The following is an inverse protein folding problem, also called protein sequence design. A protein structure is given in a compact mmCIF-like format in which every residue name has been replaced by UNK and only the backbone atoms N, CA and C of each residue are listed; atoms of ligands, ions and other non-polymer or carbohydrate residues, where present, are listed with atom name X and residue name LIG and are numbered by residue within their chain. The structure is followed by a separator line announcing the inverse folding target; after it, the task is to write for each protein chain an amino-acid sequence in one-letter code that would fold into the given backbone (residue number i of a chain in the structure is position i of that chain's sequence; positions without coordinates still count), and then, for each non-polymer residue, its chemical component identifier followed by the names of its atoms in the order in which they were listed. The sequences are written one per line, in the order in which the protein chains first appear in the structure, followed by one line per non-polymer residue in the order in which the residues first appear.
data_IF_185281502758
#
_entry.id   IF_185281502758
#
_cell.length_a   1.000
_cell.length_b   1.000
_cell.length_c   1.000
_cell.angle_alpha   90.00
_cell.angle_beta   90.00
_cell.angle_gamma   90.00
#
_symmetry.space_group_name_H-M   'P 1'
#
loop_
_entity.id
_entity.type
_entity.pdbx_description
1 polymer ?
#
# COMPACT_ATOMS: atom_id res chain seq x y z
N UNK A 1 -6.72 4.67 14.30
CA UNK A 1 -6.90 4.24 14.05
C UNK A 1 -6.67 3.60 12.50
N UNK A 2 -5.20 2.74 12.52
CA UNK A 2 -4.95 2.76 10.60
C UNK A 2 -5.63 1.57 10.13
N UNK A 3 -6.74 1.77 9.31
CA UNK A 3 -7.39 0.42 8.58
C UNK A 3 -6.73 0.12 7.33
N UNK A 4 -5.95 -0.83 7.36
CA UNK A 4 -5.30 -1.48 5.97
C UNK A 4 -6.43 -2.89 5.68
N UNK A 5 -6.27 -3.49 4.78
CA UNK A 5 -7.29 -4.31 4.17
C UNK A 5 -5.77 -5.36 3.65
N UNK A 6 -6.74 -6.44 3.49
CA UNK A 6 -5.98 -7.72 2.87
C UNK A 6 -6.62 -8.62 1.89
N UNK A 7 -6.14 -8.68 0.50
CA UNK A 7 -7.24 -9.69 -0.33
C UNK A 7 -5.78 -10.16 -0.76
N UNK A 8 -6.73 -11.52 -1.12
CA UNK A 8 -6.41 -12.75 -1.98
C UNK A 8 -5.84 -12.59 -3.65
N UNK A 9 -5.01 -12.10 -3.99
CA UNK A 9 -4.62 -12.16 -5.74
C UNK A 9 -3.87 -13.08 -6.14
N UNK A 10 -3.60 -12.93 -7.79
CA UNK A 10 -3.02 -13.94 -8.51
C UNK A 10 -3.95 -15.06 -9.29
N UNK A 11 -3.09 -15.28 -10.11
CA UNK A 11 -3.87 -16.44 -10.73
C UNK A 11 -4.02 -17.65 -10.18
N UNK A 12 -3.98 -18.36 -9.23
CA UNK A 12 -3.88 -19.21 -8.11
C UNK A 12 -5.02 -18.51 -7.07
N UNK A 13 -4.76 -17.22 -6.55
CA UNK A 13 -5.82 -16.71 -5.37
C UNK A 13 -4.98 -17.06 -4.49
N UNK A 14 -3.64 -17.20 -4.24
CA UNK A 14 -2.68 -17.68 -3.15
C UNK A 14 -2.12 -16.63 -2.98
N UNK A 15 -1.72 -15.39 -3.45
CA UNK A 15 -0.78 -14.11 -3.55
C UNK A 15 -1.68 -12.84 -2.42
N UNK A 16 -1.19 -12.46 -0.95
CA UNK A 16 -2.07 -11.53 -0.62
C UNK A 16 -1.64 -10.46 -0.81
N UNK A 17 -2.44 -9.37 -1.02
CA UNK A 17 -2.03 -8.21 -1.40
C UNK A 17 -2.26 -7.10 0.12
N UNK A 18 -1.82 -6.77 0.64
CA UNK A 18 -2.10 -5.74 1.55
C UNK A 18 -2.30 -4.62 1.44
N UNK A 19 -3.37 -3.55 1.29
CA UNK A 19 -3.57 -2.73 0.64
C UNK A 19 -3.87 -1.59 2.18
N UNK A 20 -3.24 -0.20 1.83
CA UNK A 20 -3.35 0.97 2.73
C UNK A 20 -2.14 0.86 3.65
N UNK A 21 -2.59 1.68 4.74
CA UNK A 21 -1.96 2.08 6.45
C UNK A 21 -1.16 2.45 5.82
N UNK A 22 -0.14 3.52 6.99
CA UNK A 22 1.03 4.04 6.97
C UNK A 22 2.07 3.12 7.28
N UNK A 23 3.00 3.47 6.51
CA UNK A 23 4.42 2.98 7.03
C UNK A 23 5.43 3.62 7.39
N UNK A 24 6.60 3.80 7.74
CA UNK A 24 8.07 4.16 8.17
C UNK A 24 8.93 3.93 6.97
N UNK A 25 8.96 4.80 6.54
CA UNK A 25 10.27 3.78 5.26
C UNK A 25 11.79 3.84 6.25
N UNK A 26 11.48 2.50 6.43
CA UNK A 26 12.66 2.22 7.48
C UNK A 26 14.37 2.11 6.50
N UNK A 27 14.52 2.54 5.74
CA UNK A 27 15.30 2.79 4.83
C UNK A 27 15.95 4.15 5.53
N UNK A 28 15.36 5.00 6.03
CA UNK A 28 15.58 6.17 6.34
C UNK A 28 15.99 6.56 7.69
N UNK A 29 15.30 5.74 8.59
CA UNK A 29 15.50 5.72 9.53
C UNK A 29 16.98 6.06 10.34
N UNK A 30 17.26 7.02 10.73
CA UNK A 30 18.70 6.70 11.45
C UNK A 30 18.37 7.54 12.94
N UNK A 31 19.01 6.23 13.75
CA UNK A 31 18.53 6.63 15.52
C UNK A 31 19.28 7.42 15.50
N UNK A 32 19.55 8.68 15.95
CA UNK A 32 20.76 9.12 16.39
C UNK A 32 20.53 9.81 18.26
N UNK A 33 20.65 8.27 18.67
CA UNK A 33 20.07 8.66 19.87
C UNK A 33 20.40 9.95 21.11
N UNK A 34 21.56 10.47 20.98
CA UNK A 34 22.08 11.56 21.41
C UNK A 34 21.36 12.76 21.39
N UNK A 35 20.20 12.94 20.01
CA UNK A 35 19.56 14.06 20.00
C UNK A 35 18.10 14.39 19.93
N UNK A 36 17.52 12.97 20.25
CA UNK A 36 15.81 12.39 19.93
C UNK A 36 14.90 12.84 18.90
N UNK A 37 15.82 13.59 18.17
CA UNK A 37 15.12 13.88 16.66
C UNK A 37 15.11 12.32 15.51
N UNK A 38 14.10 12.42 15.60
CA UNK A 38 13.47 11.21 14.56
C UNK A 38 13.25 11.46 13.09
N UNK A 39 14.03 11.35 12.09
CA UNK A 39 14.07 11.81 10.76
C UNK A 39 12.52 10.80 10.50
N UNK A 40 11.33 11.01 10.71
CA UNK A 40 10.75 9.89 10.01
C UNK A 40 10.03 10.59 8.61
N UNK A 41 10.62 9.60 7.99
CA UNK A 41 10.05 9.72 6.14
C UNK A 41 9.11 8.42 6.56
N UNK A 42 8.02 8.55 4.98
CA UNK A 42 7.46 7.32 5.11
C UNK A 42 6.67 7.12 3.73
N UNK A 43 6.51 5.87 3.33
CA UNK A 43 6.58 5.51 2.21
C UNK A 43 5.26 5.34 1.33
N UNK A 44 5.64 6.07 0.03
CA UNK A 44 4.19 6.01 -1.07
C UNK A 44 4.01 4.75 -1.03
N UNK A 45 4.63 3.84 -0.91
CA UNK A 45 4.00 1.97 -1.51
C UNK A 45 2.87 2.21 -0.57
N UNK A 46 1.61 1.79 -0.96
CA UNK A 46 0.20 1.49 -0.74
C UNK A 46 0.02 0.22 -0.48
N UNK A 47 0.34 -0.54 -1.91
CA UNK A 47 0.05 -2.40 -2.16
C UNK A 47 1.55 -3.04 -1.47
N UNK A 48 1.12 -4.25 -1.15
CA UNK A 48 2.22 -4.97 -0.72
C UNK A 48 1.87 -6.30 -1.07
N UNK A 49 2.89 -6.91 -1.45
CA UNK A 49 2.59 -8.59 -2.26
C UNK A 49 3.34 -9.77 -1.10
N UNK A 50 2.44 -10.64 -0.69
CA UNK A 50 2.94 -11.33 -0.17
C UNK A 50 3.30 -12.76 -1.06
N UNK A 51 3.71 -13.47 -1.70
CA UNK A 51 3.79 -14.63 -2.05
C UNK A 51 4.02 -15.29 -1.29
N UNK A 52 2.78 -16.46 -0.80
CA UNK A 52 2.77 -17.51 0.21
C UNK A 52 3.30 -18.85 -0.11
N UNK A 53 3.67 -19.13 -1.58
CA UNK A 53 5.11 -19.74 -2.03
C UNK A 53 5.32 -19.05 -3.02
N UNK A 54 7.19 -18.53 -2.93
CA UNK A 54 7.93 -19.16 -1.50
C UNK A 54 8.25 -19.08 -0.13
N UNK A 55 7.06 -18.00 0.49
CA UNK A 55 6.69 -17.14 1.91
C UNK A 55 7.40 -15.93 1.48
N UNK A 56 8.06 -15.49 0.12
CA UNK A 56 8.86 -14.00 0.30
C UNK A 56 7.80 -12.41 0.01
N UNK A 57 8.51 -11.24 0.34
CA UNK A 57 7.53 -10.35 0.22
C UNK A 57 8.02 -9.80 -0.96
N UNK A 58 7.18 -9.39 -2.31
CA UNK A 58 7.56 -8.66 -3.19
C UNK A 58 7.18 -7.36 -3.10
N UNK A 59 7.84 -6.43 -3.90
CA UNK A 59 7.09 -5.08 -4.40
C UNK A 59 6.69 -5.32 -5.43
N UNK A 60 5.54 -3.58 -5.78
CA UNK A 60 4.97 -3.91 -7.33
C UNK A 60 6.21 -3.67 -8.00
N UNK A 61 6.64 -4.77 -8.81
CA UNK A 61 7.48 -4.68 -10.01
C UNK A 61 6.76 -4.27 -11.35
N UNK A 62 7.66 -3.84 -12.41
CA UNK A 62 7.49 -3.84 -14.10
C UNK A 62 6.73 -4.62 -14.20
N UNK A 63 5.61 -4.65 -14.49
CA UNK A 63 4.27 -5.60 -15.04
C UNK A 63 3.46 -5.58 -14.37
N UNK A 64 2.99 -4.79 -13.43
CA UNK A 64 1.37 -4.69 -12.34
C UNK A 64 0.72 -3.93 -13.39
N UNK A 65 -0.46 -4.57 -14.04
CA UNK A 65 -1.86 -4.00 -14.71
C UNK A 65 -1.99 -2.52 -14.20
N UNK A 66 -1.94 -2.11 -13.24
CA UNK A 66 -2.32 -0.83 -12.79
C UNK A 66 -2.09 0.06 -12.09
N UNK A 67 -2.50 1.14 -11.28
CA UNK A 67 -1.68 2.28 -10.79
C UNK A 67 -2.24 2.34 -9.18
N UNK A 68 -1.27 2.23 -8.77
CA UNK A 68 -1.30 2.32 -7.15
C UNK A 68 -1.67 3.46 -6.74
N UNK A 69 -2.85 3.79 -5.28
CA UNK A 69 -2.32 5.16 -4.95
C UNK A 69 -1.89 5.85 -4.17
N UNK A 70 -1.38 7.25 -4.29
CA UNK A 70 -0.68 8.06 -3.66
C UNK A 70 -0.96 7.45 -1.85
N UNK A 71 -0.19 7.51 -0.88
CA UNK A 71 -0.24 7.26 0.13
C UNK A 71 -0.96 7.52 0.76
N UNK A 72 -2.40 7.13 1.55
CA UNK A 72 -3.75 7.47 2.26
C UNK A 72 -4.25 6.45 2.73
N UNK A 73 -5.02 6.52 3.70
CA UNK A 73 -5.84 5.95 5.08
C UNK A 73 -6.90 7.01 5.34
N UNK A 74 -8.14 5.89 6.09
CA UNK A 74 -8.50 4.35 5.41
C UNK A 74 -8.74 4.54 4.31
N UNK A 75 -8.91 3.29 3.42
CA UNK A 75 -9.00 3.16 1.57
C UNK A 75 -10.24 2.05 2.07
N UNK A 76 -11.44 2.13 0.85
CA UNK A 76 -12.23 1.17 0.81
C UNK A 76 -11.55 0.23 -0.33
N UNK A 77 -11.30 -1.20 -0.01
CA UNK A 77 -10.84 -2.46 -0.90
C UNK A 77 -11.57 -3.35 -0.58
N UNK A 78 -11.96 -3.26 -2.63
CA UNK A 78 -12.54 -4.80 -2.99
C UNK A 78 -11.80 -5.62 -3.63
N UNK A 79 -11.77 -6.79 -4.23
CA UNK A 79 -11.62 -7.96 -5.02
C UNK A 79 -12.64 -8.15 -5.94
N UNK A 80 -12.54 -8.70 -7.09
CA UNK A 80 -13.83 -9.06 -8.03
C UNK A 80 -13.38 -10.61 -8.62
N UNK A 81 -13.86 -11.51 -8.45
CA UNK A 81 -13.65 -13.32 -8.72
C UNK A 81 -12.41 -13.13 -10.08
N UNK A 82 -12.26 -12.18 -10.37
CA UNK A 82 -11.37 -11.90 -11.95
C UNK A 82 -10.21 -11.60 -11.75
N UNK A 83 -10.18 -11.18 -10.07
CA UNK A 83 -8.43 -11.01 -9.55
C UNK A 83 -8.04 -9.25 -9.75
N UNK A 84 -9.06 -8.67 -10.07
CA UNK A 84 -8.93 -7.29 -9.91
C UNK A 84 -9.50 -6.63 -8.96
N UNK A 85 -8.48 -5.68 -8.40
CA UNK A 85 -8.78 -5.12 -6.71
C UNK A 85 -9.11 -3.72 -7.16
N UNK A 86 -10.40 -3.59 -6.67
CA UNK A 86 -10.55 -1.90 -6.38
C UNK A 86 -10.24 -1.08 -5.52
N UNK A 87 -9.72 -0.18 -5.14
CA UNK A 87 -9.11 1.06 -4.04
C UNK A 87 -10.05 2.14 -4.22
N UNK A 88 -10.56 2.33 -3.35
CA UNK A 88 -11.52 3.98 -3.82
C UNK A 88 -10.87 4.55 -1.98
N UNK A 89 -11.03 6.26 -2.58
CA UNK A 89 -10.91 7.16 -1.57
C UNK A 89 -9.33 7.07 -0.84
N UNK A 90 -10.07 7.25 0.70
CA UNK A 90 -8.96 7.86 1.61
C UNK A 90 -8.44 9.29 1.97
N UNK A 91 -7.68 9.56 2.61
CA UNK A 91 -7.11 10.57 3.13
C UNK A 91 -5.75 10.61 3.88
N UNK A 92 -5.12 11.89 3.58
CA UNK A 92 -3.76 12.33 4.06
C UNK A 92 -3.48 12.82 4.89
N UNK A 93 -2.93 12.98 6.12
CA UNK A 93 -2.96 14.28 7.27
C UNK A 93 -1.65 14.16 8.17
N UNK A 94 -1.52 15.06 9.07
CA UNK A 94 -0.04 15.74 9.52
C UNK A 94 -0.16 13.81 9.94
N UNK A 95 -0.22 13.07 10.76
CA UNK A 95 0.13 11.92 10.96
C UNK A 95 1.09 11.22 9.87
N UNK A 96 0.59 11.11 8.41
CA UNK A 96 0.78 10.50 7.35
C UNK A 96 1.96 11.78 6.49
N UNK A 97 2.91 12.56 7.44
CA UNK A 97 3.72 12.83 7.12
C UNK A 97 3.04 14.67 5.50
N UNK A 98 1.77 14.76 5.97
CA UNK A 98 1.14 15.59 4.65
C UNK A 98 1.13 16.99 5.68
N UNK A 99 1.57 17.78 5.47
CA UNK A 99 1.00 19.14 5.87
C UNK A 99 -0.49 19.72 5.67
N UNK A 100 -1.50 19.11 5.07
CA UNK A 100 -2.77 19.48 5.10
C UNK A 100 -3.76 18.57 4.87
N UNK A 101 -4.63 18.16 5.70
CA UNK A 101 -5.55 17.68 5.07
C UNK A 101 -5.83 17.58 3.50
N UNK A 102 -5.80 16.41 2.83
CA UNK A 102 -6.45 16.16 1.11
C UNK A 102 -7.02 14.80 1.55
N UNK A 103 -8.26 14.80 1.08
CA UNK A 103 -9.38 13.81 1.05
C UNK A 103 -9.14 13.20 -0.66
N UNK A 104 -9.63 12.09 -0.61
CA UNK A 104 -9.44 11.41 -1.76
C UNK A 104 -10.87 10.89 -2.28
N UNK A 105 -11.36 11.27 -3.32
CA UNK A 105 -12.73 10.27 -4.23
C UNK A 105 -12.21 9.44 -5.04
N UNK A 106 -10.78 9.19 -5.47
CA UNK A 106 -10.47 8.64 -7.34
C UNK A 106 -10.80 7.28 -6.66
N UNK A 107 -10.97 6.48 -7.53
CA UNK A 107 -11.03 4.48 -7.78
C UNK A 107 -9.82 4.39 -8.54
N UNK A 108 -9.06 3.56 -8.04
CA UNK A 108 -7.83 2.71 -8.24
C UNK A 108 -8.40 1.66 -9.07
N UNK A 109 -8.22 1.24 -9.87
CA UNK A 109 -8.03 -0.35 -10.19
C UNK A 109 -6.79 -1.06 -10.71
N UNK A 110 -6.81 -2.48 -10.05
CA UNK A 110 -5.40 -3.23 -9.96
C UNK A 110 -5.71 -4.59 -10.50
N UNK A 111 -4.71 -5.04 -11.41
CA UNK A 111 -5.23 -6.31 -12.05
C UNK A 111 -3.99 -7.22 -11.47
N UNK A 112 -4.28 -8.13 -10.55
CA UNK A 112 -3.46 -9.07 -10.36
C UNK A 112 -3.14 -10.67 -10.40
N UNK A 113 -3.90 -10.61 -12.31
CA UNK A 113 -3.52 -11.59 -12.43
C UNK A 113 -2.05 -11.60 -14.23
N UNK A 114 -2.80 -10.48 -14.25
CA UNK A 114 -1.95 -9.90 -15.55
C UNK A 114 -0.55 -9.32 -15.18
N UNK A 115 0.30 -9.91 -15.04
CA UNK A 115 1.91 -9.39 -15.53
C UNK A 115 2.42 -9.08 -16.59
N UNK A 116 2.09 -7.50 -16.92
CA UNK A 116 2.90 -7.36 -18.70
C UNK A 116 4.18 -7.64 -18.62
#
# INVERSE_FOLDING_TARGET
MSVGAAVLGGSSRSDMYLVGGTQVNLSTINWNVTNQTINWSVTDQLIYIYKTVPNVWTRLQQGVKGTQPSRCRPTSTVIKPNGTIYIFGGRVELDMGSPNLQLYSDLYEFDTILLS
#
